data_IF_844027591042
#
_entry.id   IF_844027591042
#
_cell.length_a   1.000
_cell.length_b   1.000
_cell.length_c   1.000
_cell.angle_alpha   90.00
_cell.angle_beta   90.00
_cell.angle_gamma   90.00
#
_symmetry.space_group_name_H-M   'P 1'
#
loop_
_entity.id
_entity.type
_entity.pdbx_description
1 polymer ?
#
# COMPACT_ATOMS: atom_id res chain seq x y z
N UNK A 1 14.50 2.85 10.08
CA UNK A 1 14.34 3.78 10.75
C UNK A 1 13.11 3.78 11.70
N UNK A 2 13.16 4.22 12.77
CA UNK A 2 11.98 4.40 14.21
C UNK A 2 12.03 5.76 14.89
N UNK A 3 11.30 6.24 14.87
CA UNK A 3 10.71 7.29 15.40
C UNK A 3 9.48 7.25 16.36
N UNK A 4 10.20 7.43 17.51
CA UNK A 4 9.27 6.68 18.87
C UNK A 4 8.65 8.55 19.45
N UNK A 5 7.57 8.69 19.25
CA UNK A 5 6.67 9.15 19.61
C UNK A 5 6.00 8.90 21.19
N UNK A 6 6.65 9.79 22.40
CA UNK A 6 6.63 9.59 23.45
C UNK A 6 4.76 9.70 23.93
N UNK A 7 4.57 8.74 24.33
CA UNK A 7 2.69 8.56 25.28
C UNK A 7 2.05 7.57 23.52
N UNK A 8 2.32 7.64 22.66
CA UNK A 8 1.83 6.59 21.28
C UNK A 8 1.11 5.48 21.87
N UNK A 9 0.05 5.32 21.41
CA UNK A 9 -0.33 3.79 21.67
C UNK A 9 -0.33 3.52 19.68
N UNK A 10 -0.33 4.07 18.68
CA UNK A 10 -0.68 3.36 17.50
C UNK A 10 1.04 3.83 16.97
N UNK A 11 1.51 2.61 16.25
CA UNK A 11 2.64 2.62 15.27
C UNK A 11 1.93 2.50 13.84
N UNK A 12 3.00 3.69 13.20
CA UNK A 12 2.64 3.84 11.83
C UNK A 12 4.08 3.25 10.73
N UNK A 13 3.50 2.42 10.25
CA UNK A 13 4.87 1.19 9.30
C UNK A 13 4.37 1.82 8.01
N UNK A 14 5.71 2.85 7.31
CA UNK A 14 5.49 3.33 6.37
C UNK A 14 6.64 2.70 5.47
N UNK A 15 6.08 2.57 4.21
CA UNK A 15 6.21 2.15 2.94
C UNK A 15 6.27 3.31 1.75
N UNK A 16 7.33 3.39 2.04
CA UNK A 16 7.51 4.98 0.83
C UNK A 16 7.59 4.61 -0.66
N UNK A 17 7.49 5.46 -1.67
CA UNK A 17 7.39 5.77 -3.23
C UNK A 17 8.82 5.21 -3.66
N UNK A 18 8.73 5.40 -4.99
CA UNK A 18 9.39 4.38 -5.85
C UNK A 18 11.00 5.13 -6.22
N UNK A 19 11.05 6.72 -5.77
CA UNK A 19 12.22 7.47 -5.85
C UNK A 19 12.19 8.01 -4.31
N UNK A 20 11.54 7.37 -3.37
CA UNK A 20 12.62 7.89 -1.84
C UNK A 20 13.39 7.01 -0.96
N UNK A 21 14.14 7.44 -0.43
CA UNK A 21 14.80 6.44 0.68
C UNK A 21 14.68 7.48 1.49
N UNK A 22 15.23 6.89 3.19
CA UNK A 22 14.81 7.06 4.22
C UNK A 22 15.75 8.14 4.42
N UNK A 23 16.69 8.62 3.99
CA UNK A 23 17.59 9.92 4.55
C UNK A 23 16.62 10.83 3.78
N UNK A 24 15.87 11.19 2.78
CA UNK A 24 14.71 11.76 2.44
C UNK A 24 13.74 12.15 3.20
N UNK A 25 12.77 10.99 3.40
CA UNK A 25 11.68 11.30 4.09
C UNK A 25 12.21 10.97 5.54
N UNK A 26 13.08 11.41 5.88
CA UNK A 26 13.51 11.75 7.40
C UNK A 26 12.62 12.62 8.78
N UNK A 27 12.32 13.83 7.49
CA UNK A 27 11.89 15.46 8.40
C UNK A 27 9.97 14.75 7.86
N UNK A 28 9.88 14.44 6.88
CA UNK A 28 8.20 14.24 6.93
C UNK A 28 8.21 13.25 8.09
N UNK A 29 8.51 11.72 8.65
CA UNK A 29 8.49 11.27 9.24
C UNK A 29 8.57 11.51 10.82
N UNK A 30 9.61 12.46 11.03
CA UNK A 30 9.57 13.41 12.29
C UNK A 30 8.01 14.09 12.40
N UNK A 31 7.89 14.66 11.54
CA UNK A 31 6.64 15.58 11.61
C UNK A 31 5.30 14.86 11.33
N UNK A 32 5.34 13.82 10.72
CA UNK A 32 3.88 12.38 10.83
C UNK A 32 3.66 12.30 12.05
N UNK A 33 4.66 11.85 12.62
CA UNK A 33 4.71 11.32 13.94
C UNK A 33 4.36 11.76 15.02
N UNK A 34 5.00 12.90 14.98
CA UNK A 34 4.19 14.55 16.14
C UNK A 34 3.02 15.06 15.85
N UNK A 35 2.63 15.37 14.47
CA UNK A 35 1.38 15.56 14.31
C UNK A 35 0.36 14.59 14.62
N UNK A 36 0.24 13.51 14.24
CA UNK A 36 -0.30 12.46 14.57
C UNK A 36 -0.40 11.73 15.78
N UNK A 37 0.56 12.04 16.28
CA UNK A 37 0.72 11.07 17.84
C UNK A 37 0.94 9.90 17.82
N UNK A 38 1.85 9.40 16.86
CA UNK A 38 2.22 7.76 16.55
C UNK A 38 3.58 7.74 16.52
N UNK A 39 3.89 6.12 16.75
CA UNK A 39 5.31 5.92 16.52
C UNK A 39 5.42 5.76 15.14
N UNK A 40 6.24 6.07 14.73
CA UNK A 40 6.69 5.62 12.81
C UNK A 40 7.87 4.84 12.59
N UNK A 41 7.85 3.90 11.73
CA UNK A 41 8.93 2.98 11.46
C UNK A 41 8.77 3.60 10.02
N UNK A 42 10.04 3.40 9.45
CA UNK A 42 9.92 3.54 7.49
C UNK A 42 11.11 2.61 7.70
N UNK A 43 11.22 1.98 6.33
CA UNK A 43 12.62 0.76 5.89
C UNK A 43 12.63 1.31 4.27
N UNK A 44 13.65 0.97 4.03
CA UNK A 44 14.14 1.14 2.62
C UNK A 44 13.86 -0.59 2.21
N UNK A 45 13.68 -0.41 0.85
CA UNK A 45 13.26 -1.84 0.40
C UNK A 45 15.02 -1.95 -0.47
N UNK A 46 14.94 -3.74 -0.93
CA UNK A 46 16.08 -4.57 -0.98
C UNK A 46 16.83 -3.55 -2.45
N UNK A 47 18.05 -2.99 -2.64
CA UNK A 47 17.91 -1.97 -3.56
C UNK A 47 17.91 -0.52 -3.40
N UNK A 48 17.15 -0.37 -2.37
CA UNK A 48 16.98 1.12 -1.56
C UNK A 48 17.86 1.58 -1.09
N UNK A 49 18.51 3.15 -1.11
CA UNK A 49 19.37 3.97 -0.43
C UNK A 49 20.42 3.23 0.17
N UNK A 50 20.34 2.65 1.36
CA UNK A 50 21.77 1.93 1.68
C UNK A 50 21.42 0.74 1.95
N UNK A 51 20.20 0.09 1.48
CA UNK A 51 19.84 -1.13 1.25
C UNK A 51 20.52 -1.85 0.26
N UNK A 52 20.93 -2.92 0.37
CA UNK A 52 21.60 -4.11 -0.22
C UNK A 52 20.58 -4.72 -0.85
N UNK A 53 21.25 -5.54 -2.02
CA UNK A 53 20.16 -6.58 -2.17
C UNK A 53 19.41 -6.06 -4.34
N UNK A 54 18.77 -6.57 -4.91
CA UNK A 54 18.19 -6.04 -5.88
C UNK A 54 16.12 -5.32 -5.89
N UNK A 55 15.68 -4.29 -6.55
CA UNK A 55 14.62 -4.04 -6.37
C UNK A 55 13.77 -5.22 -7.24
N UNK A 56 12.48 -5.74 -6.19
CA UNK A 56 11.53 -6.62 -7.39
C UNK A 56 10.31 -6.41 -6.71
N UNK A 57 9.32 -6.93 -6.87
CA UNK A 57 7.96 -7.54 -6.66
C UNK A 57 8.41 -8.27 -4.94
N UNK A 58 9.08 -9.13 -5.10
CA UNK A 58 8.91 -9.97 -4.27
C UNK A 58 9.99 -9.76 -3.10
N UNK A 59 10.69 -9.28 -3.41
CA UNK A 59 12.00 -8.55 -2.48
C UNK A 59 10.98 -7.32 -1.39
N UNK A 60 10.28 -6.90 -2.02
CA UNK A 60 9.50 -5.52 -1.24
C UNK A 60 8.48 -5.92 -0.46
N UNK A 61 7.80 -7.36 -0.54
CA UNK A 61 7.17 -7.94 0.16
C UNK A 61 7.73 -8.80 1.44
N UNK A 62 8.78 -9.26 0.83
CA UNK A 62 9.78 -9.52 2.14
C UNK A 62 10.49 -8.83 3.13
N UNK A 63 10.67 -7.39 2.45
CA UNK A 63 11.35 -6.35 3.25
C UNK A 63 10.29 -5.65 3.77
N UNK A 64 9.17 -5.91 3.59
CA UNK A 64 7.78 -5.21 4.50
C UNK A 64 7.49 -6.29 5.96
N UNK A 65 7.55 -7.19 5.52
CA UNK A 65 7.51 -8.87 6.18
C UNK A 65 8.29 -8.39 7.70
N UNK A 66 9.65 -8.33 6.85
CA UNK A 66 11.02 -8.52 8.22
C UNK A 66 10.92 -6.47 8.78
N UNK A 67 10.32 -5.81 8.25
CA UNK A 67 9.91 -4.49 9.04
C UNK A 67 8.71 -4.49 9.99
N UNK A 68 8.16 -5.25 9.62
CA UNK A 68 6.66 -5.49 10.60
C UNK A 68 7.52 -6.57 11.66
N UNK A 69 7.74 -7.73 11.44
CA UNK A 69 8.21 -8.43 12.36
C UNK A 69 9.24 -7.80 13.20
N UNK A 70 9.72 -6.86 12.89
CA UNK A 70 10.86 -6.04 13.47
C UNK A 70 9.86 -5.19 14.91
N UNK A 71 9.32 -4.78 14.37
CA UNK A 71 7.55 -4.04 15.09
C UNK A 71 7.33 -4.71 16.34
N UNK A 72 6.68 -5.86 15.84
CA UNK A 72 6.26 -6.85 16.71
C UNK A 72 7.33 -7.51 17.53
N UNK A 73 8.32 -8.14 17.16
CA UNK A 73 9.47 -8.80 17.95
C UNK A 73 10.37 -7.70 19.13
N UNK A 74 11.03 -6.70 18.24
CA UNK A 74 11.84 -6.02 18.55
C UNK A 74 11.39 -4.42 19.60
N UNK A 75 10.22 -4.04 18.95
CA UNK A 75 9.69 -3.00 19.74
C UNK A 75 8.46 -3.15 20.54
N UNK A 76 7.98 -4.00 20.26
CA UNK A 76 6.63 -5.07 21.15
C UNK A 76 5.28 -4.12 20.96
N UNK A 77 5.35 -3.91 19.54
CA UNK A 77 4.05 -3.67 18.54
C UNK A 77 3.09 -4.46 18.47
N UNK A 78 1.77 -4.12 19.17
CA UNK A 78 0.50 -5.03 18.67
C UNK A 78 0.02 -4.92 17.16
N UNK A 79 -0.37 -6.29 16.79
CA UNK A 79 -0.90 -6.17 15.22
C UNK A 79 -2.25 -4.75 15.29
N UNK A 80 -2.83 -4.94 16.40
CA UNK A 80 -4.42 -4.27 16.56
C UNK A 80 -3.72 -2.94 16.65
N UNK A 81 -2.41 -2.41 16.92
CA UNK A 81 -2.05 -0.95 17.22
C UNK A 81 -1.13 -0.38 15.72
N UNK A 82 -1.31 -1.42 15.02
CA UNK A 82 -0.31 -1.21 13.60
C UNK A 82 -1.17 -0.38 12.43
N UNK A 83 -0.65 0.63 12.16
CA UNK A 83 -1.13 0.82 10.63
C UNK A 83 -0.30 1.20 9.70
N UNK A 84 -0.57 0.13 8.61
CA UNK A 84 0.11 0.09 7.66
C UNK A 84 -0.01 1.50 6.25
N UNK A 85 1.17 2.15 6.33
CA UNK A 85 0.61 3.22 5.29
C UNK A 85 1.82 3.06 4.12
N UNK A 86 1.03 3.13 2.63
CA UNK A 86 1.61 3.04 1.38
C UNK A 86 1.58 4.07 0.50
N UNK A 87 2.77 4.38 -0.26
CA UNK A 87 2.68 5.46 -1.22
C UNK A 87 2.74 5.14 -1.77
N UNK A 88 2.13 5.15 -3.24
CA UNK A 88 2.54 4.81 -4.79
C UNK A 88 2.47 3.48 -4.83
N UNK A 89 4.19 3.36 -5.37
CA UNK A 89 4.54 2.27 -5.31
C UNK A 89 4.32 0.70 -4.01
N UNK A 90 4.65 1.62 -2.82
CA UNK A 90 4.95 1.50 -1.50
C UNK A 90 3.01 0.77 -1.06
N UNK A 91 2.46 1.40 -1.82
CA UNK A 91 0.81 0.57 -1.91
C UNK A 91 0.94 -0.66 -1.99
N UNK A 92 2.02 -1.68 -3.09
CA UNK A 92 2.15 -3.00 -3.07
C UNK A 92 2.33 -3.82 -1.95
N UNK A 93 3.21 -3.49 -1.22
CA UNK A 93 4.13 -4.31 -0.02
C UNK A 93 2.71 -3.95 1.28
N UNK A 94 2.59 -2.93 1.24
CA UNK A 94 1.65 -2.54 1.82
C UNK A 94 -0.12 -3.48 1.84
N UNK A 95 -0.32 -3.58 1.13
CA UNK A 95 -1.26 -4.53 0.63
C UNK A 95 -1.38 -5.54 0.82
N UNK A 96 -0.20 -6.07 -0.08
CA UNK A 96 -0.06 -7.33 0.03
C UNK A 96 0.05 -7.68 1.52
N UNK A 97 0.64 -7.16 2.45
CA UNK A 97 0.99 -7.40 4.02
C UNK A 97 -0.68 -7.40 5.02
N UNK A 98 -1.16 -6.38 4.56
CA UNK A 98 -2.32 -5.83 5.07
C UNK A 98 -3.94 -7.09 4.51
N UNK A 99 -3.86 -7.95 3.83
CA UNK A 99 -4.21 -8.68 2.64
C UNK A 99 -4.21 -10.38 4.26
N UNK A 100 -2.99 -10.71 4.41
CA UNK A 100 -3.16 -11.74 5.63
C UNK A 100 -3.05 -11.23 6.86
N UNK A 101 -3.48 -10.18 7.53
CA UNK A 101 -2.80 -9.46 8.50
C UNK A 101 -4.62 -9.97 8.98
N UNK A 102 -5.41 -10.22 10.08
CA UNK A 102 -6.50 -10.70 10.51
C UNK A 102 -6.96 -9.35 11.60
N UNK A 103 -6.23 -8.85 12.15
CA UNK A 103 -6.22 -7.86 13.01
C UNK A 103 -5.49 -6.65 12.62
N UNK A 104 -5.28 -6.37 11.84
CA UNK A 104 -4.46 -5.18 11.46
C UNK A 104 -5.51 -3.93 11.86
N UNK A 105 -4.57 -2.53 12.48
CA UNK A 105 -5.45 -1.92 13.06
C UNK A 105 -5.91 -1.20 11.93
N UNK A 106 -5.34 -0.67 10.81
CA UNK A 106 -5.23 0.05 9.66
C UNK A 106 -4.95 -0.03 8.22
N UNK A 107 -5.36 0.61 7.25
CA UNK A 107 -4.42 0.62 6.31
C UNK A 107 -4.42 2.62 5.55
N UNK A 108 -3.47 3.04 5.17
CA UNK A 108 -3.81 4.33 4.09
C UNK A 108 -2.72 4.18 3.16
N UNK A 109 -3.82 4.54 2.28
CA UNK A 109 -3.01 4.39 0.66
C UNK A 109 -3.10 5.65 0.21
N UNK A 110 -1.92 6.29 -0.07
CA UNK A 110 -1.36 7.29 -0.87
C UNK A 110 -0.84 7.39 -1.81
N UNK A 111 -1.60 8.09 -2.89
CA UNK A 111 -1.65 8.03 -4.06
C UNK A 111 -1.28 6.36 -4.77
N UNK A 112 -2.24 5.84 -4.66
CA UNK A 112 -1.67 4.22 -4.73
C UNK A 112 -1.70 3.77 -6.18
N UNK A 113 -1.08 2.73 -6.50
CA UNK A 113 -1.39 1.85 -7.51
C UNK A 113 -2.23 1.01 -7.85
N UNK A 114 -3.29 0.76 -8.50
CA UNK A 114 -3.92 -0.63 -8.47
C UNK A 114 -3.30 -1.77 -9.10
N UNK A 115 -1.90 -1.68 -9.75
CA UNK A 115 -1.69 -2.64 -10.72
C UNK A 115 -0.59 -1.90 -11.15
N UNK A 116 0.49 -2.79 -11.14
CA UNK A 116 1.83 -2.00 -11.87
C UNK A 116 1.64 -2.09 -13.49
N UNK A 117 1.03 -2.74 -13.87
CA UNK A 117 0.54 -2.64 -15.51
C UNK A 117 -0.50 -1.71 -16.25
N UNK A 118 -1.33 -1.88 -15.01
CA UNK A 118 -2.57 -0.60 -15.09
C UNK A 118 -1.86 1.10 -15.10
N UNK A 119 -0.83 1.29 -14.50
CA UNK A 119 -0.21 2.27 -14.66
C UNK A 119 0.57 2.82 -15.89
N UNK A 120 0.85 1.78 -16.39
CA UNK A 120 1.16 1.77 -18.03
C UNK A 120 0.32 1.76 -18.94
N UNK A 121 -0.87 0.80 -18.33
CA UNK A 121 -1.78 0.79 -19.87
C UNK A 121 -3.09 0.94 -19.30
N UNK A 122 -3.98 1.17 -20.09
CA UNK A 122 -5.19 1.13 -19.77
C UNK A 122 -6.40 0.07 -19.82
N UNK A 123 -5.56 -1.11 -18.89
CA UNK A 123 -5.97 -2.37 -19.31
C UNK A 123 -7.47 -3.06 -17.80
N UNK A 124 -8.43 -3.10 -18.40
CA UNK A 124 -9.64 -3.55 -17.06
C UNK A 124 -9.23 -4.86 -16.87
N UNK A 125 -8.62 -5.91 -17.11
CA UNK A 125 -8.35 -7.13 -16.47
C UNK A 125 -6.88 -7.11 -15.43
N UNK A 126 -6.90 -8.28 -14.90
CA UNK A 126 -5.43 -8.40 -14.03
C UNK A 126 -4.28 -9.77 -15.23
N UNK A 127 -3.69 -9.09 -15.18
CA UNK A 127 -2.99 -10.86 -16.29
C UNK A 127 -1.95 -11.48 -15.27
N UNK A 128 -1.67 -12.61 -15.26
CA UNK A 128 -0.73 -13.27 -14.70
C UNK A 128 0.63 -13.06 -14.60
N UNK A 129 1.05 -11.91 -15.20
CA UNK A 129 2.16 -11.11 -15.47
C UNK A 129 2.33 -10.15 -15.01
N UNK A 130 1.23 -9.67 -14.40
CA UNK A 130 0.79 -8.02 -13.64
C UNK A 130 1.67 -8.10 -12.47
N UNK A 131 2.02 -7.22 -12.14
CA UNK A 131 3.07 -6.97 -10.57
C UNK A 131 2.35 -5.99 -9.53
N UNK A 132 2.44 -5.89 -8.49
CA UNK A 132 1.44 -5.26 -7.42
C UNK A 132 -0.21 -5.04 -7.89
N UNK A 133 -0.61 -6.54 -7.72
CA UNK A 133 -2.16 -6.70 -8.09
C UNK A 133 -2.51 -6.09 -6.83
N UNK A 134 -3.05 -4.95 -7.09
CA UNK A 134 -3.38 -4.18 -5.85
C UNK A 134 -5.38 -4.79 -5.44
N UNK A 135 -5.40 -4.23 -6.73
CA UNK A 135 -7.05 -4.30 -6.93
C UNK A 135 -7.47 -5.60 -7.03
N UNK A 136 -6.99 -6.89 -6.79
CA UNK A 136 -7.33 -7.99 -6.21
C UNK A 136 -7.07 -8.18 -4.50
N UNK A 137 -5.97 -8.03 -4.17
CA UNK A 137 -5.82 -8.20 -2.73
C UNK A 137 -6.38 -6.95 -1.66
N UNK A 138 -6.60 -5.78 -2.12
CA UNK A 138 -7.68 -4.92 -1.34
C UNK A 138 -8.95 -5.56 -0.83
N UNK A 139 -9.95 -6.55 -1.89
CA UNK A 139 -11.00 -7.15 -1.19
C UNK A 139 -10.68 -8.00 -0.39
N UNK A 140 -9.41 -8.44 0.22
CA UNK A 140 -9.02 -9.24 1.30
C UNK A 140 -8.72 -8.69 2.29
N UNK A 141 -8.36 -7.09 2.60
CA UNK A 141 -8.62 -6.21 4.08
C UNK A 141 -9.52 -6.59 4.75
N UNK A 142 -9.63 -6.06 5.83
CA UNK A 142 -10.61 -6.42 6.81
C UNK A 142 -10.88 -4.88 7.81
N UNK A 143 -9.54 -4.45 7.77
CA UNK A 143 -9.53 -3.60 8.69
C UNK A 143 -10.00 -1.96 7.77
N UNK A 144 -10.53 -0.94 8.24
CA UNK A 144 -10.63 0.28 7.60
C UNK A 144 -9.36 0.96 7.19
N UNK A 145 -9.86 1.31 5.50
CA UNK A 145 -8.82 2.03 4.72
C UNK A 145 -9.25 3.05 4.01
N UNK A 146 -8.18 4.08 4.79
CA UNK A 146 -8.51 5.39 4.12
C UNK A 146 -7.20 5.29 2.62
N UNK A 147 -8.16 6.08 1.29
CA UNK A 147 -7.59 6.79 0.36
C UNK A 147 -7.32 8.05 0.02
N UNK A 148 -5.97 8.45 0.48
CA UNK A 148 -5.63 10.16 0.02
C UNK A 148 -4.72 10.02 -1.30
N UNK A 149 -5.51 11.07 -2.46
CA UNK A 149 -5.01 10.73 -3.96
C UNK A 149 -5.09 12.29 -4.62
N UNK A 150 -3.90 13.04 -5.42
CA UNK A 150 -4.45 13.97 -6.11
C UNK A 150 -5.40 14.05 -7.16
N UNK A 151 -5.93 14.83 -7.48
CA UNK A 151 -7.22 14.90 -8.55
C UNK A 151 -6.56 15.46 -9.76
N UNK A 152 -5.37 15.74 -10.11
CA UNK A 152 -4.02 16.01 -11.53
C UNK A 152 -2.74 15.74 -11.15
N UNK A 153 -3.12 14.28 -10.51
CA UNK A 153 -1.87 13.62 -10.57
C UNK A 153 -1.45 12.88 -11.62
N UNK A 154 -0.52 13.25 -12.58
CA UNK A 154 0.19 13.08 -13.66
C UNK A 154 0.71 11.96 -13.97
N UNK A 155 1.52 10.88 -12.36
CA UNK A 155 2.18 10.04 -12.64
C UNK A 155 1.20 8.73 -12.46
N UNK A 156 0.42 8.81 -11.22
CA UNK A 156 -0.85 7.91 -11.23
C UNK A 156 -2.18 8.43 -10.92
N UNK A 157 -2.81 8.16 -12.17
CA UNK A 157 -4.12 8.87 -12.20
C UNK A 157 -5.08 8.58 -11.01
N UNK A 158 -5.76 9.44 -11.13
CA UNK A 158 -6.79 9.80 -9.66
C UNK A 158 -7.94 8.14 -9.32
N UNK A 159 -7.94 7.58 -10.78
CA UNK A 159 -9.03 6.36 -10.84
C UNK A 159 -8.25 5.27 -10.38
N UNK A 160 -7.21 5.24 -10.22
CA UNK A 160 -6.12 4.13 -9.37
C UNK A 160 -6.71 3.89 -7.91
N UNK A 161 -6.70 5.17 -7.14
CA UNK A 161 -7.33 5.54 -6.33
C UNK A 161 -8.70 5.27 -5.43
N UNK A 162 -9.28 5.70 -6.26
CA UNK A 162 -11.03 5.71 -6.71
C UNK A 162 -11.76 3.86 -6.72
N UNK A 163 -10.49 3.14 -7.57
CA UNK A 163 -11.27 1.78 -7.37
C UNK A 163 -11.01 0.75 -6.61
N UNK A 164 -9.28 1.67 -6.06
CA UNK A 164 -9.12 0.79 -4.45
C UNK A 164 -10.30 1.08 -3.24
N UNK A 165 -10.62 2.47 -2.89
CA UNK A 165 -11.26 2.35 -1.84
C UNK A 165 -12.71 1.81 -2.59
N UNK A 166 -13.76 2.15 -3.64
CA UNK A 166 -14.62 1.05 -4.31
C UNK A 166 -14.74 0.34 -3.91
N UNK A 167 -13.24 -1.11 -3.88
CA UNK A 167 -13.29 -2.15 -3.77
C UNK A 167 -12.97 -3.08 -2.34
N UNK A 168 -12.29 -1.64 -1.51
CA UNK A 168 -12.17 -1.70 0.00
C UNK A 168 -13.78 -2.58 0.66
N UNK A 169 -13.31 -3.52 1.77
CA UNK A 169 -14.59 -4.19 2.32
C UNK A 169 -14.86 -3.24 3.43
N UNK A 170 -14.18 -2.22 4.13
CA UNK A 170 -14.51 -1.32 5.34
C UNK A 170 -13.59 -0.01 4.88
N UNK A 171 -14.45 0.55 4.15
CA UNK A 171 -14.25 2.09 3.56
C UNK A 171 -13.83 3.04 4.51
N UNK A 172 -12.69 4.08 4.90
CA UNK A 172 -12.91 5.27 5.15
C UNK A 172 -13.09 6.48 4.62
N UNK A 173 -13.86 7.92 5.02
CA UNK A 173 -13.76 9.05 3.78
C UNK A 173 -12.76 9.22 3.22
N UNK A 174 -12.75 9.31 1.57
CA UNK A 174 -11.35 9.37 1.75
C UNK A 174 -11.09 10.74 1.33
N UNK A 175 -9.92 10.99 0.71
CA UNK A 175 -9.64 12.07 0.21
C UNK A 175 -8.78 12.53 -1.18
N UNK A 176 -10.14 13.00 -1.57
CA UNK A 176 -9.54 13.68 -3.14
C UNK A 176 -9.24 15.32 -2.86
N UNK A 177 -7.50 15.11 -2.84
CA UNK A 177 -7.14 16.28 -2.93
C UNK A 177 -7.19 17.26 -4.09
N UNK A 178 -7.47 18.57 -4.32
CA UNK A 178 -7.86 18.88 -5.56
C UNK A 178 -7.04 19.63 -6.11
N UNK A 179 -6.18 19.76 -6.87
CA UNK A 179 -5.15 19.99 -7.87
C UNK A 179 -4.19 19.75 -7.40
N UNK A 180 -4.01 18.46 -6.27
CA UNK A 180 -3.12 17.73 -5.68
C UNK A 180 -2.43 16.63 -6.98
N UNK A 181 -0.77 16.79 -7.13
CA UNK A 181 0.06 15.85 -7.73
C UNK A 181 0.30 14.74 -7.12
N UNK A 182 1.02 13.86 -7.96
CA UNK A 182 1.78 12.51 -7.36
C UNK A 182 2.54 12.90 -5.80
N UNK A 183 3.26 13.96 -6.15
CA UNK A 183 4.49 14.47 -5.15
C UNK A 183 4.20 15.06 -3.78
N UNK A 184 2.78 15.89 -4.19
CA UNK A 184 3.08 17.51 -3.48
C UNK A 184 1.42 17.51 -2.46
N UNK A 185 1.06 16.36 -1.78
CA UNK A 185 -0.40 16.19 -1.04
C UNK A 185 0.29 16.63 0.27
N UNK A 186 1.02 16.38 1.16
CA UNK A 186 2.00 16.64 2.30
C UNK A 186 1.69 18.25 2.43
N UNK A 187 1.89 18.80 1.61
CA UNK A 187 2.15 20.30 1.43
C UNK A 187 0.67 20.74 1.22
N UNK A 188 -0.33 20.29 0.74
CA UNK A 188 -2.21 20.30 1.31
C UNK A 188 -2.21 20.52 2.98
N UNK A 189 -2.90 21.56 3.66
CA UNK A 189 -3.42 21.71 4.94
C UNK A 189 -4.41 20.98 5.17
N UNK A 190 -5.22 20.16 4.19
CA UNK A 190 -6.26 19.38 4.14
C UNK A 190 -6.18 17.99 4.65
N UNK A 191 -4.60 17.32 3.80
CA UNK A 191 -4.26 16.42 3.78
C UNK A 191 -3.21 15.73 5.32
N UNK A 192 -2.46 16.43 6.21
CA UNK A 192 -2.48 16.43 7.69
C UNK A 192 -3.80 16.17 8.68
N UNK A 193 -4.67 17.16 8.70
CA UNK A 193 -5.77 17.46 9.03
C UNK A 193 -6.71 16.36 8.91
N UNK A 194 -6.86 15.61 7.63
CA UNK A 194 -7.79 14.80 7.40
C UNK A 194 -6.77 13.39 8.25
N UNK A 195 -5.51 13.17 7.89
CA UNK A 195 -5.03 12.23 8.25
C UNK A 195 -5.15 11.93 9.87
N UNK A 196 -4.94 13.21 10.59
CA UNK A 196 -5.12 13.13 12.15
C UNK A 196 -6.59 13.09 12.73
N UNK A 197 -7.78 13.40 11.67
CA UNK A 197 -9.03 12.81 11.56
C UNK A 197 -9.24 11.57 12.21
N UNK A 198 -8.65 10.86 10.51
CA UNK A 198 -9.07 9.19 10.59
C UNK A 198 -7.95 8.64 11.82
N UNK A 199 -6.70 9.00 12.36
CA UNK A 199 -6.01 8.41 13.34
C UNK A 199 -6.92 8.78 14.80
N UNK A 200 -7.15 9.83 14.35
CA UNK A 200 -7.96 9.99 16.35
C UNK A 200 -8.82 9.09 16.02
N UNK A 201 -9.72 8.72 14.99
CA UNK A 201 -11.19 8.06 15.12
C UNK A 201 -10.36 6.45 14.64
N UNK A 202 -9.61 6.07 14.16
CA UNK A 202 -8.87 4.35 14.57
C UNK A 202 -8.78 4.22 15.78
N UNK A 203 -7.87 5.47 16.83
CA UNK A 203 -7.46 5.23 17.81
C UNK A 203 -8.60 4.75 19.03
N UNK A 204 -9.54 5.65 18.60
CA UNK A 204 -10.58 5.21 19.48
C UNK A 204 -12.21 4.64 19.31
N UNK A 205 -11.88 3.46 18.49
CA UNK A 205 -12.58 2.75 17.60
C UNK A 205 -11.94 1.23 19.02
N UNK A 206 -13.06 0.25 18.74
CA UNK A 206 -12.72 -0.81 19.24
C UNK A 206 -11.50 -1.57 18.63
N UNK A 207 -10.77 -2.82 19.24
CA UNK A 207 -10.15 -3.56 17.68
C UNK A 207 -11.34 -4.15 17.46
N UNK A 208 -10.55 -4.77 16.07
CA UNK A 208 -11.60 -5.82 15.37
C UNK A 208 -11.84 -7.45 16.48
N UNK A 209 -12.28 -7.86 16.87
CA UNK A 209 -12.59 -8.71 17.55
C UNK A 209 -12.96 -9.90 16.77
N UNK A 210 -12.77 -11.19 16.89
CA UNK A 210 -12.78 -12.40 16.39
C UNK A 210 -14.03 -12.83 16.46
N UNK A 211 -14.92 -13.22 15.14
CA UNK A 211 -16.25 -13.69 14.74
C UNK A 211 -16.17 -15.05 15.51
N UNK A 212 -15.91 -15.06 16.48
CA UNK A 212 -16.11 -16.75 17.04
C UNK A 212 -17.36 -16.99 16.35
N UNK A 213 -17.23 -18.31 15.37
CA UNK A 213 -18.57 -18.70 15.24
C UNK A 213 -19.27 -18.75 16.06
N UNK A 214 -20.89 -18.54 16.27
CA UNK A 214 -21.93 -19.00 17.14
C UNK A 214 -22.32 -20.36 16.75
N UNK A 215 -22.24 -21.31 17.71
CA UNK A 215 -22.16 -22.79 17.76
C UNK A 215 -23.93 -22.71 17.50
N UNK A 216 -24.16 -22.67 16.52
CA UNK A 216 -25.68 -23.23 16.10
C UNK A 216 -25.72 -24.37 15.44
N UNK A 217 -26.34 -25.13 16.82
CA UNK A 217 -26.16 -26.91 17.00
C UNK A 217 -27.16 -27.26 15.44
N UNK A 218 -26.79 -28.64 15.94
CA UNK A 218 -27.36 -29.79 14.42
C UNK A 218 -28.74 -29.88 14.03
N UNK A 219 -28.94 -29.11 12.99
CA UNK A 219 -30.28 -29.75 12.27
C UNK A 219 -29.89 -30.57 11.19
N UNK A 220 -30.35 -31.61 11.42
CA UNK A 220 -30.26 -33.11 10.35
C UNK A 220 -30.95 -32.37 8.97
N UNK A 221 -30.65 -32.67 7.92
CA UNK A 221 -31.15 -33.42 6.86
C UNK A 221 -30.69 -33.41 5.26
N UNK A 222 -30.10 -35.04 5.19
CA UNK A 222 -30.45 -35.65 3.87
C UNK A 222 -29.22 -35.28 2.55
N UNK A 223 -28.95 -36.69 2.52
CA UNK A 223 -28.31 -36.88 1.40
C UNK A 223 -28.94 -36.51 -0.42
N UNK A 224 -28.17 -35.69 -1.28
CA UNK A 224 -28.37 -35.81 -2.85
C UNK A 224 -27.01 -35.94 -3.17
N UNK A 225 -26.51 -36.76 -4.34
CA UNK A 225 -25.36 -36.92 -5.16
C UNK A 225 -25.63 -36.67 -6.46
N UNK A 226 -25.30 -35.68 -7.32
CA UNK A 226 -25.15 -35.87 -8.20
C UNK A 226 -23.93 -35.20 -8.96
N UNK A 227 -23.59 -36.30 -9.96
CA UNK A 227 -21.85 -35.68 -10.34
C UNK A 227 -21.97 -35.11 -11.91
N UNK A 228 -21.76 -34.26 -12.10
CA UNK A 228 -21.55 -33.63 -12.91
C UNK A 228 -19.86 -33.14 -13.77
N UNK A 229 -19.73 -34.34 -15.02
CA UNK A 229 -18.79 -34.44 -15.89
C UNK A 229 -18.72 -33.08 -16.28
N UNK A 230 -16.88 -32.91 -16.28
CA UNK A 230 -16.43 -31.70 -16.50
C UNK A 230 -15.74 -31.68 -18.08
N UNK A 231 -16.49 -31.31 -19.34
CA UNK A 231 -15.73 -31.41 -20.84
C UNK A 231 -14.78 -30.21 -21.09
N UNK A 232 -13.69 -30.84 -21.06
CA UNK A 232 -12.37 -30.30 -21.56
C UNK A 232 -12.21 -29.46 -22.24
N UNK A 233 -12.39 -28.66 -22.93
CA UNK A 233 -12.10 -27.89 -24.26
C UNK A 233 -10.81 -27.38 -24.62
N UNK A 234 -10.04 -27.96 -25.40
CA UNK A 234 -8.84 -27.43 -25.83
C UNK A 234 -8.49 -25.94 -25.33
N UNK A 235 -7.30 -25.70 -25.68
CA UNK A 235 -6.81 -23.77 -26.11
C UNK A 235 -5.98 -23.78 -26.35
N UNK A 236 -5.42 -23.54 -27.65
CA UNK A 236 -5.05 -23.00 -28.41
C UNK A 236 -3.36 -22.98 -27.57
N UNK A 237 -2.55 -23.57 -28.56
CA UNK A 237 -0.79 -23.46 -28.05
C UNK A 237 -0.18 -22.14 -28.67
N UNK A 238 -0.37 -20.94 -27.53
CA UNK A 238 0.61 -19.70 -27.82
C UNK A 238 1.94 -20.45 -27.58
N UNK A 239 2.48 -20.30 -28.38
CA UNK A 239 4.21 -20.20 -28.15
C UNK A 239 4.88 -19.05 -27.18
N UNK A 240 5.10 -20.34 -26.03
CA UNK A 240 5.88 -19.88 -24.42
C UNK A 240 6.87 -19.34 -24.84
N UNK A 241 7.69 -19.05 -25.76
CA UNK A 241 8.84 -18.22 -26.21
C UNK A 241 8.91 -17.28 -26.46
N UNK A 242 7.53 -16.65 -27.53
CA UNK A 242 7.11 -15.42 -27.70
C UNK A 242 7.03 -14.76 -26.70
N UNK A 243 6.38 -15.20 -25.34
CA UNK A 243 5.66 -14.87 -24.25
C UNK A 243 6.91 -14.30 -22.86
N UNK A 244 7.92 -15.04 -23.34
CA UNK A 244 9.19 -15.00 -22.27
C UNK A 244 9.95 -13.71 -22.89
N UNK A 245 10.22 -13.75 -23.58
CA UNK A 245 11.11 -12.51 -24.32
C UNK A 245 9.98 -10.95 -24.41
N UNK A 246 8.75 -10.57 -24.36
CA UNK A 246 7.98 -10.23 -24.03
C UNK A 246 7.59 -9.73 -22.15
N UNK A 247 7.85 -10.58 -21.49
CA UNK A 247 7.96 -10.88 -20.13
C UNK A 247 9.31 -9.63 -19.60
N UNK A 248 10.89 -10.37 -20.23
CA UNK A 248 12.13 -9.59 -19.88
C UNK A 248 12.15 -8.30 -20.60
N UNK A 249 11.46 -8.13 -21.71
CA UNK A 249 11.17 -6.74 -21.49
C UNK A 249 10.72 -5.65 -21.60
N UNK A 250 9.46 -6.13 -20.78
CA UNK A 250 8.73 -5.56 -19.45
C UNK A 250 9.44 -5.59 -18.17
N UNK A 251 10.17 -6.76 -18.09
CA UNK A 251 10.96 -6.71 -16.63
C UNK A 251 11.93 -5.29 -16.73
N UNK A 252 12.46 -5.00 -17.95
CA UNK A 252 13.38 -4.28 -18.40
C UNK A 252 12.99 -2.84 -18.16
N UNK A 253 11.78 -2.86 -19.17
CA UNK A 253 10.94 -1.68 -19.26
C UNK A 253 10.40 -1.15 -17.95
N UNK A 254 10.08 -2.05 -16.92
CA UNK A 254 9.93 -1.53 -15.16
C UNK A 254 11.14 -1.46 -14.49
N UNK A 255 12.05 -1.87 -15.21
CA UNK A 255 13.54 -1.27 -14.22
C UNK A 255 14.09 -0.09 -14.90
N UNK A 256 13.60 0.03 -16.08
CA UNK A 256 13.70 1.44 -16.77
C UNK A 256 13.07 2.59 -15.90
N UNK A 257 11.62 2.59 -15.77
CA UNK A 257 10.57 2.84 -14.95
C UNK A 257 11.18 3.51 -13.70
N UNK A 258 11.69 2.48 -13.19
CA UNK A 258 12.14 2.51 -12.22
C UNK A 258 13.58 3.68 -11.84
N UNK A 259 14.35 3.60 -12.76
CA UNK A 259 15.04 4.45 -12.99
C UNK A 259 14.82 5.89 -13.75
N UNK A 260 13.44 6.06 -14.39
CA UNK A 260 13.34 7.39 -15.00
C UNK A 260 12.50 7.88 -14.09
N UNK A 261 11.48 7.78 -12.78
CA UNK A 261 11.42 8.50 -11.79
C UNK A 261 12.07 9.34 -10.85
N UNK A 262 13.67 9.04 -11.00
CA UNK A 262 15.02 9.63 -10.67
C UNK A 262 14.50 11.26 -10.50
N UNK A 263 13.71 11.60 -11.76
CA UNK A 263 13.75 13.19 -12.65
C UNK A 263 12.36 14.06 -11.65
N UNK A 264 11.54 13.03 -10.97
CA UNK A 264 9.92 13.96 -10.13
C UNK A 264 10.55 14.45 -9.03
N UNK A 265 11.51 13.66 -8.23
CA UNK A 265 11.65 13.95 -6.47
C UNK A 265 12.82 15.32 -6.29
N UNK A 266 13.61 16.15 -7.81
CA UNK A 266 14.31 17.00 -6.94
C UNK A 266 13.75 18.16 -6.77
N UNK A 267 12.59 18.71 -7.39
CA UNK A 267 11.86 19.96 -7.58
C UNK A 267 10.61 19.75 -6.52
N UNK A 268 10.22 18.70 -5.86
CA UNK A 268 8.98 18.97 -4.37
C UNK A 268 9.61 19.41 -2.74
N UNK A 269 11.18 19.12 -2.51
CA UNK A 269 11.41 19.72 -1.80
C UNK A 269 12.50 20.89 -1.54
N UNK A 270 12.34 21.84 -2.66
CA UNK A 270 13.13 23.35 -2.56
C UNK A 270 11.66 23.69 -1.73
N UNK A 271 11.77 23.70 -0.65
CA UNK A 271 11.34 24.67 0.60
C UNK A 271 12.41 26.16 0.06
N UNK A 272 11.79 27.03 -0.74
CA UNK A 272 12.16 28.68 -0.93
C UNK A 272 12.26 28.89 0.39
N UNK A 273 13.60 28.85 1.19
CA UNK A 273 13.62 30.21 1.94
C UNK A 273 13.95 31.26 1.71
N UNK A 274 13.02 31.97 1.75
CA UNK A 274 12.32 33.66 1.08
C UNK A 274 13.57 34.22 2.55
N UNK A 275 14.88 34.17 2.49
CA UNK A 275 15.30 35.21 3.31
C UNK A 275 14.99 36.50 3.08
N UNK A 276 14.22 37.38 3.83
CA UNK A 276 13.61 38.58 4.21
C UNK A 276 14.66 39.64 5.14
N UNK A 277 15.54 40.13 4.12
CA UNK A 277 16.28 41.61 4.23
C UNK A 277 15.21 42.22 4.88
#
# INVERSE_FOLDING_TARGET
MYVRQPGARLTLLYSHGNAADLGQMYELFVELSSHLNVNLMGYDYSGYGQSSGKPSEQNTYADIEAAYRCLIETYGASEENIILYGQSVGSGPTLDLASRLPHLRAVVLHSPISSGLRVMYPVKHTYWFDIYKNIDKVTLVKCPVLVIHGTADDVVDCSHGRALWELSKVKYEPLWVKGGNHCNLELYPEYIKHLKKFVTAIEKSPPLKDESPESSGPSDLETGSESMESSRKSTDDICLSCLLDSCNELCDSFGGMMRSVKLCNIDCFKVTSTSGS
#
